data_IF_701862299625
#
_entry.id   IF_701862299625
#
_cell.length_a   1.000
_cell.length_b   1.000
_cell.length_c   1.000
_cell.angle_alpha   90.00
_cell.angle_beta   90.00
_cell.angle_gamma   90.00
#
_symmetry.space_group_name_H-M   'P 1'
#
loop_
_entity.id
_entity.type
_entity.pdbx_description
1 polymer ?
#
# COMPACT_ATOMS: atom_id res chain seq x y z
N UNK A 1 5.55 26.33 4.06
CA UNK A 1 6.55 26.33 2.98
C UNK A 1 6.10 26.43 1.66
N UNK A 2 6.35 27.74 0.78
CA UNK A 2 5.83 27.75 -0.09
C UNK A 2 6.65 27.13 -1.07
N UNK A 3 6.12 26.32 -2.68
CA UNK A 3 6.97 26.22 -3.73
C UNK A 3 6.86 26.98 -5.01
N UNK A 4 7.87 27.42 -5.34
CA UNK A 4 7.51 28.22 -6.71
C UNK A 4 7.16 27.91 -7.73
N UNK A 5 7.44 26.44 -7.52
CA UNK A 5 7.21 25.35 -9.17
C UNK A 5 5.27 24.90 -8.93
N UNK A 6 5.13 24.84 -8.03
CA UNK A 6 3.38 25.40 -7.96
C UNK A 6 2.79 26.26 -8.76
N UNK A 7 1.67 25.57 -9.73
CA UNK A 7 0.80 26.54 -10.45
C UNK A 7 -0.64 25.86 -10.49
N UNK A 8 -1.59 26.50 -10.64
CA UNK A 8 -2.70 25.86 -10.66
C UNK A 8 -3.14 25.03 -11.95
N UNK A 9 -3.94 24.43 -11.79
CA UNK A 9 -4.44 23.18 -12.07
C UNK A 9 -5.57 23.66 -13.24
N UNK A 10 -5.02 23.30 -14.55
CA UNK A 10 -5.66 23.59 -15.85
C UNK A 10 -5.78 22.24 -16.84
N UNK A 11 -6.98 22.91 -17.78
CA UNK A 11 -7.19 21.99 -18.43
C UNK A 11 -6.01 21.28 -19.44
N UNK A 12 -5.37 21.52 -19.82
CA UNK A 12 -4.14 21.48 -20.37
C UNK A 12 -3.29 20.79 -19.71
N UNK A 13 -3.38 21.20 -18.28
CA UNK A 13 -2.27 20.55 -17.23
C UNK A 13 -1.86 18.58 -17.08
N UNK A 14 -1.01 18.13 -17.40
CA UNK A 14 -0.49 17.33 -17.02
C UNK A 14 -0.32 16.77 -15.64
N UNK A 15 -0.99 15.88 -15.22
CA UNK A 15 -1.19 14.83 -13.76
C UNK A 15 0.12 14.55 -13.11
N UNK A 16 0.65 15.24 -12.16
CA UNK A 16 1.82 14.61 -11.38
C UNK A 16 1.82 13.12 -11.53
N UNK A 17 3.18 12.30 -11.00
CA UNK A 17 3.09 10.66 -10.45
C UNK A 17 2.20 10.89 -9.20
N UNK A 18 1.70 10.14 -8.84
CA UNK A 18 0.81 9.38 -7.77
C UNK A 18 0.52 8.38 -7.20
N UNK A 19 0.36 7.88 -5.81
CA UNK A 19 0.32 6.86 -5.36
C UNK A 19 -1.30 6.58 -5.80
N UNK A 20 -1.70 5.05 -5.90
CA UNK A 20 -2.98 4.67 -5.87
C UNK A 20 -3.54 4.60 -4.73
N UNK A 21 -4.52 5.15 -4.23
CA UNK A 21 -5.25 5.20 -2.93
C UNK A 21 -6.73 4.62 -3.50
N UNK A 22 -6.88 3.49 -2.86
CA UNK A 22 -8.73 3.26 -2.99
C UNK A 22 -9.11 3.70 -2.64
N UNK A 23 -10.38 4.19 -3.08
CA UNK A 23 -11.59 4.68 -2.73
C UNK A 23 -12.29 4.65 -1.06
N UNK A 24 -12.33 2.82 -0.21
CA UNK A 24 -13.05 2.15 0.10
C UNK A 24 -11.93 2.74 0.87
N UNK A 25 -10.61 2.83 1.62
CA UNK A 25 -9.83 3.31 2.45
C UNK A 25 -10.57 4.75 3.49
N UNK A 26 -10.94 5.68 2.44
CA UNK A 26 -11.49 6.72 3.09
C UNK A 26 -11.98 6.79 4.08
N UNK A 27 -13.20 5.83 4.32
CA UNK A 27 -13.90 5.62 6.08
C UNK A 27 -13.84 5.04 6.54
N UNK A 28 -12.76 4.01 6.31
CA UNK A 28 -12.34 3.26 7.30
C UNK A 28 -11.69 3.68 8.59
N UNK A 29 -11.80 2.83 9.86
CA UNK A 29 -10.96 3.92 10.82
C UNK A 29 -9.69 3.04 11.25
N UNK A 30 -9.04 4.21 10.43
CA UNK A 30 -7.37 3.78 10.05
C UNK A 30 -6.78 5.12 10.27
N UNK A 31 -5.38 5.36 10.96
CA UNK A 31 -4.98 6.22 10.60
C UNK A 31 -4.50 6.82 9.45
N UNK A 32 -4.22 7.95 9.29
CA UNK A 32 -3.81 8.21 7.66
C UNK A 32 -2.56 7.60 7.39
N UNK A 33 -1.83 7.42 8.33
CA UNK A 33 -0.34 6.91 8.08
C UNK A 33 -0.67 5.34 7.76
N UNK A 34 -1.69 4.57 8.30
CA UNK A 34 -1.93 3.59 7.79
C UNK A 34 -2.83 3.56 6.46
N UNK A 35 -3.27 4.43 6.18
CA UNK A 35 -4.11 3.99 4.98
C UNK A 35 -2.94 4.57 3.83
N UNK A 36 -1.65 5.69 4.15
CA UNK A 36 -0.56 6.28 3.38
C UNK A 36 0.23 4.61 2.67
N UNK A 37 0.21 3.86 4.02
CA UNK A 37 1.50 2.84 4.07
C UNK A 37 0.36 1.89 2.77
N UNK A 38 -0.78 1.57 3.14
CA UNK A 38 -1.64 0.41 2.48
C UNK A 38 -1.08 1.51 0.64
N UNK A 39 -1.88 2.26 0.39
CA UNK A 39 -1.17 2.77 -0.98
C UNK A 39 0.25 2.67 -1.45
N UNK A 40 1.30 2.62 -0.74
CA UNK A 40 2.71 2.04 -0.90
C UNK A 40 2.84 0.89 -1.19
N UNK A 41 2.09 0.39 0.11
CA UNK A 41 2.32 -0.94 -0.33
C UNK A 41 1.51 -2.15 -1.97
N UNK A 42 0.27 -1.07 -2.09
CA UNK A 42 -0.33 -1.40 -3.58
C UNK A 42 0.41 -1.02 -4.92
N UNK A 43 1.11 0.21 -4.34
CA UNK A 43 2.01 0.69 -5.78
C UNK A 43 3.09 -0.53 -5.87
N UNK A 44 3.14 -0.94 -4.47
CA UNK A 44 4.80 -2.06 -4.77
C UNK A 44 4.19 -3.38 -5.07
N UNK A 45 3.19 -3.80 -4.74
CA UNK A 45 2.34 -4.86 -5.38
C UNK A 45 2.18 -4.61 -6.93
N UNK A 46 2.04 -3.92 -7.62
CA UNK A 46 1.73 -3.76 -8.75
C UNK A 46 3.59 -3.57 -9.81
N UNK A 47 4.36 -3.01 -9.12
CA UNK A 47 5.48 -3.76 -9.51
C UNK A 47 5.97 -4.90 -9.25
N UNK A 48 5.64 -5.75 -8.75
CA UNK A 48 5.79 -7.18 -7.98
C UNK A 48 5.32 -7.67 -9.17
N UNK A 49 4.15 -7.54 -9.43
CA UNK A 49 3.57 -8.07 -10.65
C UNK A 49 3.90 -8.50 -11.39
N UNK A 50 3.97 -6.91 -12.44
CA UNK A 50 4.88 -6.56 -13.46
C UNK A 50 6.14 -7.34 -13.62
N UNK A 51 6.89 -7.71 -12.44
CA UNK A 51 7.93 -8.38 -12.40
C UNK A 51 8.12 -10.11 -12.45
N UNK A 52 6.73 -10.73 -12.37
CA UNK A 52 6.71 -11.89 -12.35
C UNK A 52 6.60 -12.23 -10.89
N UNK A 53 6.46 -11.74 -9.46
CA UNK A 53 6.83 -12.21 -8.42
C UNK A 53 5.34 -12.84 -7.68
N UNK A 54 4.79 -13.85 -8.19
CA UNK A 54 3.59 -14.59 -8.24
C UNK A 54 3.59 -15.48 -8.07
N UNK A 55 2.70 -15.84 -6.78
CA UNK A 55 2.83 -17.73 -5.42
C UNK A 55 1.93 -18.64 -6.68
N UNK A 56 2.37 -19.53 -6.61
CA UNK A 56 1.43 -20.57 -7.54
C UNK A 56 0.11 -20.71 -7.57
N UNK A 57 -0.53 -19.91 -6.27
CA UNK A 57 -2.13 -19.79 -6.28
C UNK A 57 -2.63 -18.33 -6.80
N UNK A 58 -1.34 -17.81 -7.35
CA UNK A 58 -2.04 -16.12 -7.85
C UNK A 58 -1.67 -15.10 -7.35
N UNK A 59 -1.51 -15.37 -5.80
CA UNK A 59 -1.12 -13.77 -5.04
C UNK A 59 -0.33 -13.33 -5.44
N UNK A 60 0.24 -12.07 -5.53
CA UNK A 60 1.45 -11.30 -5.76
C UNK A 60 1.98 -11.44 -4.66
N UNK A 61 3.56 -11.65 -4.40
CA UNK A 61 4.40 -11.52 -3.71
C UNK A 61 5.12 -10.12 -3.49
N UNK A 62 5.39 -9.99 -2.22
CA UNK A 62 5.30 -8.55 -1.73
C UNK A 62 6.27 -8.27 -0.77
N UNK A 63 7.16 -7.57 -1.01
CA UNK A 63 8.61 -7.22 -0.02
C UNK A 63 8.05 -5.72 0.33
N UNK A 64 8.23 -5.28 1.70
CA UNK A 64 7.94 -4.04 2.21
C UNK A 64 9.01 -3.41 3.60
N UNK A 65 10.13 -3.55 3.60
CA UNK A 65 10.54 -3.47 4.97
C UNK A 65 10.24 -2.08 6.04
N UNK A 66 10.55 -2.76 7.34
CA UNK A 66 9.92 -1.56 8.22
C UNK A 66 10.71 -0.01 7.79
N UNK A 67 11.82 -0.27 7.53
CA UNK A 67 12.74 1.09 6.82
C UNK A 67 12.76 1.69 5.89
N UNK A 68 11.74 0.63 5.03
CA UNK A 68 11.36 1.41 3.82
C UNK A 68 10.07 2.14 4.21
N UNK A 69 9.17 1.68 5.15
CA UNK A 69 7.71 2.51 5.14
C UNK A 69 8.29 3.52 6.25
N UNK A 70 9.04 3.69 6.88
CA UNK A 70 10.00 4.87 7.53
C UNK A 70 10.31 5.89 7.03
N UNK A 71 10.93 5.74 5.73
CA UNK A 71 11.91 6.29 5.05
C UNK A 71 10.22 6.85 4.11
N UNK A 72 9.56 6.22 3.39
CA UNK A 72 8.91 6.56 2.57
C UNK A 72 7.72 7.65 3.05
N UNK A 73 7.19 7.17 4.68
CA UNK A 73 5.80 7.69 5.19
C UNK A 73 6.92 9.44 5.58
N UNK A 74 7.67 9.26 5.85
CA UNK A 74 8.81 10.48 6.19
C UNK A 74 8.42 10.66 8.12
N UNK A 75 8.08 9.52 8.43
CA UNK A 75 7.49 9.29 10.13
C UNK A 75 8.52 8.62 10.82
N UNK A 76 8.04 8.60 12.23
CA UNK A 76 9.40 7.76 13.14
C UNK A 76 8.96 6.32 12.64
N UNK A 77 9.72 5.65 13.30
CA UNK A 77 9.64 3.92 13.45
C UNK A 77 8.54 3.54 14.27
N UNK A 78 7.91 4.43 15.26
CA UNK A 78 7.42 4.23 16.07
C UNK A 78 5.81 4.18 14.98
N UNK A 79 5.83 5.28 14.49
CA UNK A 79 4.82 5.43 13.57
C UNK A 79 4.17 4.28 12.31
N UNK A 80 5.39 3.68 11.87
CA UNK A 80 5.70 2.88 10.82
C UNK A 80 5.15 1.54 11.05
N UNK A 81 5.82 1.87 13.11
CA UNK A 81 5.24 0.11 13.08
C UNK A 81 3.80 0.10 13.20
N UNK A 82 3.17 1.38 13.70
CA UNK A 82 1.67 1.04 14.36
C UNK A 82 1.03 0.93 13.00
N UNK A 83 1.63 1.70 11.85
CA UNK A 83 0.58 1.57 10.89
C UNK A 83 0.51 0.24 10.54
N UNK A 84 1.45 -0.71 10.05
CA UNK A 84 1.62 -2.08 10.08
C UNK A 84 0.70 -2.90 10.56
N UNK A 85 0.47 -2.51 11.77
CA UNK A 85 -0.06 -3.09 12.76
C UNK A 85 -1.77 -2.87 12.64
N UNK A 86 -1.45 -1.76 12.52
CA UNK A 86 -2.79 -1.36 12.13
C UNK A 86 -3.75 -2.09 10.64
N UNK A 87 -2.66 -2.05 9.60
CA UNK A 87 -3.23 -2.88 8.62
C UNK A 87 -3.58 -4.81 8.93
N UNK A 88 -2.31 -5.07 9.51
CA UNK A 88 -3.11 -6.46 10.13
C UNK A 88 -3.96 -6.47 10.61
N UNK A 89 -4.20 -5.65 12.01
CA UNK A 89 -5.53 -5.96 12.78
C UNK A 89 -6.60 -5.57 12.27
N UNK A 90 -6.58 -5.04 10.90
CA UNK A 90 -7.64 -4.81 10.27
C UNK A 90 -7.98 -5.90 8.65
N UNK A 91 -7.21 -7.08 8.82
CA UNK A 91 -7.37 -7.89 7.89
C UNK A 91 -6.51 -7.17 6.37
N UNK A 92 -6.21 -5.70 6.27
CA UNK A 92 -5.64 -5.45 5.05
C UNK A 92 -4.76 -5.80 4.32
N UNK A 93 -3.82 -6.45 5.25
CA UNK A 93 -2.54 -6.87 5.15
C UNK A 93 -2.08 -8.08 5.96
N UNK A 94 -1.18 -9.14 5.32
CA UNK A 94 -0.96 -10.88 5.78
C UNK A 94 0.52 -10.47 6.27
N UNK A 95 1.35 -10.39 7.40
CA UNK A 95 2.74 -10.54 7.11
C UNK A 95 3.79 -11.89 7.61
N UNK A 96 3.97 -12.40 6.44
CA UNK A 96 4.37 -14.30 6.89
C UNK A 96 5.90 -14.28 6.78
N UNK A 97 6.37 -14.34 8.24
CA UNK A 97 8.15 -14.17 8.26
C UNK A 97 8.51 -15.56 8.03
N UNK A 98 9.36 -15.30 7.06
CA UNK A 98 10.56 -16.31 6.79
C UNK A 98 11.31 -17.24 7.21
N UNK A 99 11.96 -16.57 8.51
CA UNK A 99 13.09 -16.91 9.20
C UNK A 99 14.05 -16.34 9.29
N UNK A 100 15.26 -15.96 10.00
CA UNK A 100 16.01 -15.41 10.50
C UNK A 100 16.48 -14.48 9.07
N UNK A 101 16.69 -12.98 9.49
CA UNK A 101 17.95 -12.74 7.66
C UNK A 101 16.86 -12.73 7.34
N UNK A 102 15.71 -13.21 6.98
CA UNK A 102 14.96 -12.71 5.31
C UNK A 102 13.79 -11.64 5.79
N UNK A 103 13.49 -10.88 4.88
CA UNK A 103 12.60 -9.88 5.29
C UNK A 103 10.72 -11.05 5.02
N UNK A 104 10.18 -10.55 5.70
CA UNK A 104 8.52 -11.02 5.77
C UNK A 104 8.15 -10.71 4.42
N UNK A 105 7.11 -11.87 3.94
CA UNK A 105 6.58 -12.06 2.77
C UNK A 105 5.03 -11.46 2.95
N UNK A 106 4.48 -10.48 2.51
CA UNK A 106 3.18 -9.56 2.61
C UNK A 106 2.09 -9.82 1.51
N UNK A 107 1.21 -10.27 2.02
CA UNK A 107 0.24 -10.53 1.21
C UNK A 107 -0.57 -9.17 1.36
N UNK A 108 -1.28 -8.44 0.44
CA UNK A 108 -1.66 -7.64 0.49
C UNK A 108 -3.58 -8.03 -0.25
N UNK A 109 -4.52 -7.41 0.62
CA UNK A 109 -5.45 -8.06 0.83
C UNK A 109 -6.95 -6.27 -0.40
N UNK A 110 -7.63 -6.91 -0.64
CA UNK A 110 -8.33 -6.05 -1.33
C UNK A 110 -9.90 -5.99 -0.89
N UNK A 111 -10.21 -5.08 -1.06
CA UNK A 111 -12.09 -5.13 -1.58
C UNK A 111 -12.04 -5.42 -2.57
N UNK A 112 -13.14 -6.79 -3.16
CA UNK A 112 -13.20 -7.31 -4.47
C UNK A 112 -14.20 -6.27 -5.29
N UNK A 113 -14.03 -6.05 -6.62
CA UNK A 113 -14.57 -4.99 -7.20
C UNK A 113 -15.66 -5.42 -7.71
N UNK A 114 -16.75 -4.32 -8.03
CA UNK A 114 -17.68 -5.02 -8.34
C UNK A 114 -18.51 -6.18 -9.10
N UNK A 115 -18.01 -6.32 -9.91
CA UNK A 115 -17.86 -6.99 -10.96
C UNK A 115 -17.79 -8.70 -9.75
N UNK A 116 -16.54 -8.23 -9.21
CA UNK A 116 -15.61 -9.96 -8.46
C UNK A 116 -16.99 -9.85 -7.42
N UNK A 117 -17.35 -9.16 -6.50
CA UNK A 117 -18.00 -9.04 -5.51
C UNK A 117 -19.55 -10.08 -6.25
N UNK A 118 -19.95 -9.44 -7.41
CA UNK A 118 -21.31 -10.03 -7.99
C UNK A 118 -21.11 -11.89 -8.10
N UNK A 119 -19.98 -11.90 -8.33
CA UNK A 119 -19.50 -13.24 -9.27
C UNK A 119 -19.64 -14.34 -7.69
N UNK A 120 -18.66 -13.83 -6.26
CA UNK A 120 -18.63 -14.64 -5.33
C UNK A 120 -19.78 -14.60 -4.64
N UNK A 121 -20.81 -13.74 -4.57
CA UNK A 121 -22.55 -13.48 -4.08
C UNK A 121 -23.08 -14.73 -5.05
#
# INVERSE_FOLDING_TARGET
MQNDFLMPYKEDSGVPPYLPFPRFLVPMDLSNDAKVLYALLLDRAGISRENGYIEPDGRIRLYFTLEEAKGKLHRSRQVATRAFQELERCGLILRIKQGLGRPAVITLNILPTRKERDVIA
#
